data_IF_671753018361
#
_entry.id   IF_671753018361
#
_cell.length_a   1.000
_cell.length_b   1.000
_cell.length_c   1.000
_cell.angle_alpha   90.00
_cell.angle_beta   90.00
_cell.angle_gamma   90.00
#
_symmetry.space_group_name_H-M   'P 1'
#
loop_
_entity.id
_entity.type
_entity.pdbx_description
1 polymer ?
#
# COMPACT_ATOMS: atom_id res chain seq x y z
N UNK A 1 -28.87 -21.78 17.59
CA UNK A 1 -28.02 -21.00 16.56
C UNK A 1 -28.31 -19.39 17.13
N UNK A 2 -26.90 -18.90 17.61
CA UNK A 2 -27.64 -17.91 18.36
C UNK A 2 -27.41 -16.64 16.99
N UNK A 3 -28.60 -15.64 16.90
CA UNK A 3 -28.47 -14.50 15.76
C UNK A 3 -27.92 -13.93 16.58
N UNK A 4 -26.64 -13.27 15.02
CA UNK A 4 -25.64 -12.66 15.06
C UNK A 4 -26.50 -11.26 15.17
N UNK A 5 -26.16 -10.10 15.76
CA UNK A 5 -26.34 -8.98 16.38
C UNK A 5 -25.58 -8.12 15.30
N UNK A 6 -27.16 -7.30 14.88
CA UNK A 6 -26.85 -6.61 13.44
C UNK A 6 -25.65 -5.83 13.45
N UNK A 7 -24.90 -5.20 14.83
CA UNK A 7 -23.86 -4.42 14.65
C UNK A 7 -22.56 -5.11 14.30
N UNK A 8 -22.39 -6.51 14.64
CA UNK A 8 -20.93 -7.00 14.36
C UNK A 8 -21.52 -7.77 13.08
N UNK A 9 -21.24 -6.96 11.66
CA UNK A 9 -20.98 -7.55 10.27
C UNK A 9 -19.89 -7.83 9.73
N UNK A 10 -19.17 -8.81 9.34
CA UNK A 10 -17.75 -8.78 8.80
C UNK A 10 -18.00 -9.39 7.61
N UNK A 11 -17.75 -8.73 6.00
CA UNK A 11 -16.79 -9.78 5.00
C UNK A 11 -16.16 -10.14 4.95
N UNK A 12 -15.00 -10.08 5.50
CA UNK A 12 -13.79 -10.11 5.86
C UNK A 12 -13.65 -11.98 6.11
N UNK A 13 -14.17 -12.41 7.58
CA UNK A 13 -13.90 -13.41 8.38
C UNK A 13 -14.60 -14.04 9.31
N UNK A 14 -14.81 -15.19 9.17
CA UNK A 14 -16.09 -16.15 10.10
C UNK A 14 -15.17 -16.97 10.84
N UNK A 15 -16.24 -17.42 11.92
CA UNK A 15 -15.33 -18.81 12.15
C UNK A 15 -17.05 -19.48 13.09
N UNK A 16 -17.34 -20.71 13.24
CA UNK A 16 -17.91 -21.79 13.81
C UNK A 16 -17.32 -22.60 14.78
N UNK A 17 -18.13 -23.64 14.82
CA UNK A 17 -17.04 -25.15 15.88
C UNK A 17 -16.11 -25.49 14.41
N UNK A 18 -16.63 -25.57 13.55
CA UNK A 18 -16.27 -27.02 12.20
C UNK A 18 -15.93 -26.01 11.05
N UNK A 19 -16.03 -24.73 11.13
CA UNK A 19 -15.73 -23.71 9.84
C UNK A 19 -15.13 -22.05 10.43
N UNK A 20 -14.10 -21.87 9.33
CA UNK A 20 -12.93 -20.76 9.43
C UNK A 20 -13.13 -20.47 8.24
N UNK A 21 -13.98 -19.11 7.75
CA UNK A 21 -13.68 -18.96 6.25
C UNK A 21 -12.75 -17.35 6.49
N UNK A 22 -12.50 -17.04 5.45
CA UNK A 22 -11.84 -15.90 4.65
C UNK A 22 -12.26 -15.47 3.38
N UNK A 23 -12.86 -14.23 3.30
CA UNK A 23 -13.56 -13.58 2.07
C UNK A 23 -13.96 -14.68 1.35
N UNK A 24 -15.27 -15.09 1.91
CA UNK A 24 -16.44 -16.04 1.63
C UNK A 24 -15.28 -17.99 1.22
N UNK A 25 -14.09 -17.70 1.84
CA UNK A 25 -13.19 -19.10 1.27
C UNK A 25 -12.75 -19.93 2.56
N UNK A 26 -13.14 -21.31 2.51
CA UNK A 26 -12.56 -21.99 3.84
C UNK A 26 -11.05 -21.93 3.90
N UNK A 27 -10.69 -21.49 5.05
CA UNK A 27 -9.19 -21.13 5.55
C UNK A 27 -8.63 -22.39 5.42
N UNK A 28 -8.56 -23.98 6.18
CA UNK A 28 -8.28 -25.13 6.10
C UNK A 28 -7.95 -25.10 4.82
N UNK A 29 -9.26 -25.60 3.97
CA UNK A 29 -9.02 -26.24 2.53
C UNK A 29 -9.30 -25.77 1.36
N UNK A 30 -9.24 -24.39 1.57
CA UNK A 30 -9.02 -23.64 0.17
C UNK A 30 -7.88 -22.58 0.55
N UNK A 31 -7.59 -21.96 1.47
CA UNK A 31 -6.75 -20.88 1.33
C UNK A 31 -5.26 -21.34 2.28
N UNK A 32 -5.35 -22.66 3.19
CA UNK A 32 -3.25 -22.51 3.89
C UNK A 32 -3.33 -23.63 2.86
N UNK A 33 -1.77 -23.32 2.72
CA UNK A 33 -1.14 -24.32 1.65
C UNK A 33 -1.59 -24.23 -0.01
N UNK A 34 -2.27 -23.00 0.11
CA UNK A 34 -2.99 -22.99 -1.07
C UNK A 34 -2.37 -20.77 -1.70
N UNK A 35 -2.41 -20.27 -0.73
CA UNK A 35 -2.12 -18.62 -1.23
C UNK A 35 -0.99 -18.37 0.05
N UNK A 36 -0.18 -17.77 -0.62
CA UNK A 36 1.09 -17.45 0.36
C UNK A 36 0.29 -15.76 1.29
N UNK A 37 1.53 -15.46 1.86
CA UNK A 37 0.94 -13.97 2.68
C UNK A 37 0.44 -12.99 1.98
N UNK A 38 1.46 -12.68 0.80
CA UNK A 38 1.38 -11.96 -0.15
C UNK A 38 -0.48 -12.07 -1.18
N UNK A 39 -0.64 -12.81 -1.51
CA UNK A 39 -1.68 -13.71 -1.77
C UNK A 39 -3.45 -13.22 -1.11
N UNK A 40 -3.17 -13.33 0.29
CA UNK A 40 -3.74 -13.74 1.11
C UNK A 40 -4.01 -12.09 1.51
N UNK A 41 -3.35 -11.38 1.63
CA UNK A 41 -3.46 -9.97 1.59
C UNK A 41 -4.01 -8.90 0.35
N UNK A 42 -3.65 -9.59 -0.62
CA UNK A 42 -4.50 -9.00 -2.06
C UNK A 42 -5.86 -9.30 -1.81
N UNK A 43 -6.18 -10.71 -1.43
CA UNK A 43 -7.19 -10.83 -1.76
C UNK A 43 -8.86 -10.19 -0.59
N UNK A 44 -8.36 -10.01 0.39
CA UNK A 44 -8.63 -9.55 1.55
C UNK A 44 -8.65 -7.86 1.42
N UNK A 45 -7.84 -7.20 0.67
CA UNK A 45 -8.14 -6.09 0.14
C UNK A 45 -8.91 -5.54 -1.02
N UNK A 46 -8.31 -6.06 -2.05
CA UNK A 46 -8.84 -6.27 -3.52
C UNK A 46 -10.20 -7.11 -3.60
N UNK A 47 -10.11 -8.27 -2.76
CA UNK A 47 -11.76 -8.97 -3.19
C UNK A 47 -11.78 -9.74 -4.33
N UNK A 48 -10.34 -10.11 -4.91
CA UNK A 48 -10.03 -10.89 -5.58
C UNK A 48 -8.82 -11.45 -5.84
N UNK A 49 -8.76 -12.84 -6.07
CA UNK A 49 -6.80 -13.36 -6.14
C UNK A 49 -6.01 -12.16 -6.78
N UNK A 50 -4.78 -12.10 -6.77
CA UNK A 50 -4.09 -11.26 -7.98
C UNK A 50 -3.57 -12.32 -8.74
N UNK A 51 -3.70 -11.35 -10.30
CA UNK A 51 -2.84 -12.33 -11.06
C UNK A 51 -1.52 -12.21 -10.80
N UNK A 52 -0.53 -13.07 -11.41
CA UNK A 52 0.89 -13.63 -11.37
C UNK A 52 1.84 -12.27 -11.07
N UNK A 53 1.54 -11.30 -12.24
CA UNK A 53 2.19 -10.11 -12.21
C UNK A 53 1.94 -8.79 -11.05
N UNK A 54 0.69 -8.76 -10.83
CA UNK A 54 0.29 -8.26 -9.56
C UNK A 54 0.63 -8.72 -8.05
N UNK A 55 0.73 -9.98 -8.24
CA UNK A 55 1.25 -10.69 -7.39
C UNK A 55 3.06 -10.21 -6.69
N UNK A 56 3.47 -10.46 -8.04
CA UNK A 56 4.86 -10.44 -8.03
C UNK A 56 5.52 -8.70 -7.77
N UNK A 57 4.70 -7.81 -8.25
CA UNK A 57 5.10 -6.35 -8.44
C UNK A 57 4.33 -5.86 -6.75
N UNK A 58 3.25 -6.33 -6.14
CA UNK A 58 2.95 -6.20 -5.22
C UNK A 58 3.72 -6.40 -3.84
N UNK A 59 4.35 -7.76 -4.05
CA UNK A 59 5.52 -8.73 -2.77
C UNK A 59 6.76 -8.03 -2.85
N UNK A 60 6.84 -7.34 -4.25
CA UNK A 60 8.16 -6.39 -4.30
C UNK A 60 8.18 -5.19 -3.37
N UNK A 61 7.08 -4.17 -3.65
CA UNK A 61 6.66 -3.33 -2.48
C UNK A 61 6.88 -3.68 -1.17
N UNK A 62 5.71 -4.46 -0.59
CA UNK A 62 5.88 -4.97 0.25
C UNK A 62 7.17 -5.47 1.27
N UNK A 63 8.20 -5.80 0.13
CA UNK A 63 10.01 -6.37 0.32
C UNK A 63 10.65 -4.67 0.61
N UNK A 64 10.43 -4.23 -0.24
CA UNK A 64 11.14 -2.63 -0.40
C UNK A 64 10.54 -1.57 0.93
N UNK A 65 9.44 -2.02 1.52
CA UNK A 65 8.93 -1.26 2.83
C UNK A 65 9.53 -1.84 4.02
N UNK A 66 9.58 -3.26 4.09
CA UNK A 66 9.97 -3.98 5.09
C UNK A 66 10.67 -3.18 5.97
N UNK A 67 12.31 -2.35 5.73
CA UNK A 67 13.12 -1.68 6.64
C UNK A 67 13.40 -0.91 5.80
N UNK A 68 13.81 0.68 6.51
CA UNK A 68 14.55 1.70 6.21
C UNK A 68 15.57 1.70 7.28
N UNK A 69 16.15 1.04 8.14
CA UNK A 69 16.92 1.49 8.78
C UNK A 69 16.26 2.09 10.48
N UNK A 70 17.11 3.25 11.13
CA UNK A 70 16.71 3.94 11.99
C UNK A 70 16.11 4.98 11.58
N UNK A 71 14.65 4.60 11.26
CA UNK A 71 13.22 5.42 10.93
C UNK A 71 12.90 6.00 12.26
N UNK A 72 12.08 6.82 12.47
CA UNK A 72 11.58 7.50 13.73
C UNK A 72 10.74 6.03 14.67
N UNK A 73 9.67 5.54 13.54
CA UNK A 73 9.44 3.95 13.63
C UNK A 73 10.04 3.50 14.56
N UNK A 74 11.39 2.77 13.65
CA UNK A 74 12.30 1.78 14.41
C UNK A 74 12.98 2.85 16.10
N UNK A 75 13.14 3.82 15.77
CA UNK A 75 13.64 4.16 17.51
C UNK A 75 12.43 4.47 18.63
N UNK A 76 11.39 4.67 18.11
CA UNK A 76 10.39 4.88 19.25
C UNK A 76 9.83 3.12 19.88
N UNK A 77 10.16 2.22 18.57
CA UNK A 77 9.95 0.79 18.98
C UNK A 77 11.06 0.77 20.24
N UNK A 78 12.43 0.56 19.28
CA UNK A 78 13.33 0.55 20.45
C UNK A 78 13.53 0.99 21.83
N UNK A 79 12.93 2.49 21.79
CA UNK A 79 13.14 3.14 22.86
C UNK A 79 11.84 2.09 24.02
N UNK A 80 10.71 2.16 23.74
CA UNK A 80 9.78 1.64 24.27
C UNK A 80 10.08 0.29 24.74
N UNK A 81 11.00 -1.04 23.79
CA UNK A 81 11.48 -2.63 23.98
C UNK A 81 12.60 -2.17 25.06
N UNK A 82 13.43 -0.86 25.25
CA UNK A 82 14.23 -0.73 26.49
C UNK A 82 13.57 -0.43 27.63
N UNK A 83 12.29 -0.36 27.75
CA UNK A 83 11.69 -0.10 29.28
C UNK A 83 11.11 -1.52 29.56
N UNK A 84 10.59 -2.68 28.72
CA UNK A 84 9.88 -3.23 28.70
C UNK A 84 10.13 -4.50 27.97
N UNK A 85 11.14 -5.34 27.91
CA UNK A 85 11.66 -6.08 27.07
C UNK A 85 10.67 -7.69 26.70
N UNK A 86 9.83 -8.30 27.72
CA UNK A 86 9.03 -8.79 27.98
C UNK A 86 7.49 -8.66 26.93
N UNK A 87 7.35 -7.21 26.56
CA UNK A 87 5.86 -6.80 26.12
C UNK A 87 6.56 -6.24 24.67
N UNK A 88 6.99 -7.17 23.93
CA UNK A 88 7.63 -6.73 22.68
C UNK A 88 6.00 -6.46 21.33
N UNK A 89 5.05 -6.55 21.92
CA UNK A 89 3.85 -6.23 21.40
C UNK A 89 3.49 -4.32 21.41
N UNK A 90 4.35 -4.64 23.17
CA UNK A 90 4.07 -2.49 23.01
C UNK A 90 4.81 -2.00 22.35
N UNK A 91 6.20 -2.80 22.21
CA UNK A 91 7.43 -1.64 21.31
C UNK A 91 6.96 -1.78 20.21
N UNK A 92 6.19 -2.66 19.41
CA UNK A 92 5.62 -2.42 17.74
C UNK A 92 4.74 -1.93 18.05
N UNK A 93 3.86 -1.70 18.80
CA UNK A 93 2.44 -0.84 18.85
C UNK A 93 3.38 0.27 18.67
N UNK A 94 4.17 1.24 19.64
CA UNK A 94 4.90 2.62 19.91
C UNK A 94 5.19 2.66 18.30
N UNK A 95 5.94 2.20 17.74
CA UNK A 95 6.73 2.16 16.35
C UNK A 95 5.51 2.49 15.12
N UNK A 96 4.73 1.45 15.38
CA UNK A 96 3.36 1.84 14.31
C UNK A 96 2.43 2.38 14.55
N UNK A 97 1.99 3.25 16.17
CA UNK A 97 1.20 4.76 16.27
C UNK A 97 2.21 5.73 15.64
N UNK A 98 3.07 5.85 15.47
CA UNK A 98 3.69 7.06 15.04
C UNK A 98 3.30 7.19 13.43
N UNK A 99 2.90 6.36 12.94
CA UNK A 99 2.89 6.66 11.30
C UNK A 99 1.37 7.38 10.95
N UNK A 100 1.66 8.46 10.14
CA UNK A 100 0.39 9.24 9.90
C UNK A 100 0.80 9.90 8.31
N UNK A 101 0.26 11.00 8.07
CA UNK A 101 0.73 12.13 7.11
C UNK A 101 1.93 12.58 6.76
N UNK A 102 2.92 12.47 7.37
CA UNK A 102 4.07 12.79 7.62
C UNK A 102 5.35 11.65 7.17
N UNK A 103 4.72 10.55 7.79
CA UNK A 103 5.48 9.11 7.96
C UNK A 103 4.53 8.08 7.37
N UNK A 104 4.60 7.22 6.33
CA UNK A 104 3.84 6.21 5.37
C UNK A 104 2.76 6.97 4.95
N UNK A 105 2.11 8.27 5.59
CA UNK A 105 0.95 8.23 4.93
C UNK A 105 0.75 9.09 3.25
N UNK A 106 2.78 9.57 3.17
CA UNK A 106 2.48 10.35 1.34
C UNK A 106 2.20 9.57 0.38
N UNK A 107 2.27 7.84 0.45
CA UNK A 107 2.55 7.12 -0.37
C UNK A 107 0.98 7.49 -0.89
N UNK A 108 -0.04 7.23 0.25
CA UNK A 108 -1.36 7.42 0.03
C UNK A 108 -2.42 8.36 -0.52
N UNK A 109 -1.05 9.77 -0.53
CA UNK A 109 -1.47 11.30 -0.73
C UNK A 109 -1.16 11.14 -2.12
N UNK A 110 0.03 10.27 -2.56
CA UNK A 110 0.16 10.49 -3.63
C UNK A 110 -0.33 9.47 -4.74
N UNK A 111 -0.91 8.16 -4.05
CA UNK A 111 -2.12 7.48 -4.94
C UNK A 111 -3.43 8.34 -5.34
N UNK A 112 -3.74 8.86 -4.86
CA UNK A 112 -5.11 9.55 -4.51
C UNK A 112 -4.68 10.65 -5.38
N UNK A 113 -3.59 11.76 -5.64
CA UNK A 113 -3.17 12.72 -6.11
C UNK A 113 -2.84 12.22 -7.85
N UNK A 114 -2.59 11.48 -7.71
CA UNK A 114 -2.33 10.58 -9.65
C UNK A 114 -3.86 10.03 -9.71
N UNK A 115 -4.58 9.47 -9.32
CA UNK A 115 -5.93 8.71 -9.75
C UNK A 115 -6.69 9.79 -9.42
N UNK A 116 -7.51 10.85 -8.78
CA UNK A 116 -7.92 11.71 -9.11
C UNK A 116 -7.84 12.86 -10.16
N UNK A 117 -6.39 13.04 -10.51
CA UNK A 117 -5.79 13.91 -11.00
C UNK A 117 -6.20 13.22 -12.73
N UNK A 118 -5.83 11.90 -13.15
CA UNK A 118 -6.02 11.37 -13.82
C UNK A 118 -7.66 10.91 -14.67
N UNK A 119 -8.35 10.57 -13.39
CA UNK A 119 -9.78 10.52 -13.30
C UNK A 119 -10.48 11.62 -13.74
N UNK A 120 -10.35 12.86 -13.50
CA UNK A 120 -10.91 14.27 -13.72
C UNK A 120 -10.17 14.77 -15.04
N UNK A 121 -9.33 14.60 -15.88
CA UNK A 121 -8.74 15.28 -16.79
C UNK A 121 -8.22 14.30 -17.82
N UNK A 122 -8.61 12.91 -17.93
CA UNK A 122 -7.99 12.09 -18.56
C UNK A 122 -8.60 12.38 -20.30
N UNK A 123 -9.85 12.55 -19.72
CA UNK A 123 -10.95 12.42 -21.11
C UNK A 123 -11.19 11.25 -22.15
N UNK A 124 -10.84 10.22 -20.97
CA UNK A 124 -10.48 8.76 -21.94
C UNK A 124 -9.13 8.49 -22.87
N UNK A 125 -8.46 9.75 -22.86
CA UNK A 125 -6.92 9.07 -23.41
C UNK A 125 -5.98 9.10 -22.85
N UNK A 126 -4.95 8.22 -23.16
CA UNK A 126 -3.94 7.86 -22.15
C UNK A 126 -2.41 7.96 -23.28
N UNK A 127 -2.75 8.59 -24.49
CA UNK A 127 -1.47 9.16 -24.85
C UNK A 127 -0.76 10.18 -24.22
N UNK A 128 1.03 9.63 -24.14
CA UNK A 128 2.04 10.92 -23.79
C UNK A 128 1.74 12.08 -23.69
N UNK A 129 1.11 12.73 -24.53
CA UNK A 129 1.30 14.11 -25.25
C UNK A 129 -0.24 14.93 -23.77
N UNK A 130 -1.08 13.89 -23.93
CA UNK A 130 -1.94 14.33 -23.35
C UNK A 130 -2.02 14.39 -21.55
N UNK A 131 -1.44 13.14 -21.34
CA UNK A 131 -0.79 12.50 -19.91
C UNK A 131 0.09 14.21 -19.68
N UNK A 132 1.22 13.92 -20.48
CA UNK A 132 2.22 15.67 -20.21
C UNK A 132 1.37 16.70 -19.48
N UNK A 133 0.07 16.90 -20.44
CA UNK A 133 -0.52 18.04 -20.25
C UNK A 133 -1.66 18.15 -19.02
N UNK A 134 -1.54 17.00 -18.83
CA UNK A 134 -2.41 16.48 -17.66
C UNK A 134 -1.51 17.11 -16.28
N UNK A 135 -0.74 16.29 -16.54
CA UNK A 135 0.24 16.50 -14.64
C UNK A 135 0.94 18.02 -15.12
N UNK A 136 0.84 18.32 -16.38
CA UNK A 136 2.09 19.69 -15.82
C UNK A 136 0.74 20.48 -15.73
N UNK A 137 -0.66 21.00 -15.78
CA UNK A 137 -1.58 21.56 -14.94
C UNK A 137 -1.90 21.31 -13.73
N UNK A 138 -1.73 20.03 -12.88
CA UNK A 138 -1.76 19.66 -11.85
C UNK A 138 -0.76 20.45 -11.21
N UNK A 139 0.50 19.97 -11.44
CA UNK A 139 1.67 20.36 -10.52
C UNK A 139 1.44 21.59 -10.88
N UNK A 140 1.16 22.46 -11.61
CA UNK A 140 1.22 24.26 -11.91
C UNK A 140 -0.23 24.79 -10.72
N UNK A 141 -1.02 24.00 -11.00
CA UNK A 141 -2.59 24.18 -9.76
C UNK A 141 -1.83 24.14 -8.55
N UNK A 142 -0.86 22.98 -7.81
CA UNK A 142 -0.54 22.89 -6.55
C UNK A 142 0.58 23.84 -6.50
N UNK A 143 1.38 24.18 -7.22
CA UNK A 143 2.56 25.17 -7.01
C UNK A 143 1.86 26.39 -6.72
N UNK A 144 0.79 27.19 -7.66
CA UNK A 144 0.19 28.22 -7.94
C UNK A 144 -0.46 28.58 -6.12
N UNK A 145 -1.06 27.14 -5.77
CA UNK A 145 -1.67 27.21 -4.00
C UNK A 145 -0.62 27.06 -3.44
N UNK A 146 0.54 27.32 -3.41
CA UNK A 146 2.06 26.89 -2.55
C UNK A 146 1.94 25.35 -1.65
N UNK A 147 1.21 24.42 -2.26
CA UNK A 147 1.34 23.05 -1.76
C UNK A 147 2.16 22.46 -2.31
N UNK A 148 2.92 21.18 -1.67
CA UNK A 148 4.02 20.13 -2.82
C UNK A 148 2.89 19.27 -3.35
N UNK A 149 4.29 18.85 -4.24
CA UNK A 149 3.54 18.07 -4.84
C UNK A 149 3.72 16.34 -4.69
N UNK A 150 2.07 15.80 -4.08
CA UNK A 150 2.37 14.63 -3.49
C UNK A 150 3.24 13.42 -3.82
N UNK A 151 4.11 12.35 -3.14
CA UNK A 151 5.05 11.46 -3.39
C UNK A 151 6.25 12.41 -4.37
N UNK A 152 6.48 13.21 -4.35
CA UNK A 152 7.87 14.31 -4.77
C UNK A 152 8.56 14.61 -3.94
N UNK A 153 9.65 14.70 -3.78
CA UNK A 153 10.85 14.95 -3.09
C UNK A 153 11.21 13.94 -1.70
N UNK A 154 12.71 13.95 -1.23
CA UNK A 154 13.23 12.97 -0.77
C UNK A 154 13.93 13.35 0.59
N UNK A 155 14.21 13.46 1.36
CA UNK A 155 15.70 13.63 1.81
C UNK A 155 16.83 13.09 1.82
N UNK A 156 16.88 11.67 1.53
CA UNK A 156 18.12 10.91 1.50
C UNK A 156 18.36 10.99 -0.07
N UNK A 157 17.38 10.08 -0.50
CA UNK A 157 17.53 10.26 -2.62
C UNK A 157 16.91 11.21 -3.17
N UNK A 158 17.82 12.33 -3.30
CA UNK A 158 17.53 13.61 -3.47
C UNK A 158 17.44 13.46 -5.43
N UNK A 159 18.63 12.42 -6.14
CA UNK A 159 18.94 12.52 -7.19
C UNK A 159 18.23 11.18 -7.86
N UNK A 160 18.23 10.21 -7.07
CA UNK A 160 17.44 9.23 -7.39
C UNK A 160 17.00 8.03 -6.58
N UNK A 161 16.01 7.51 -6.25
CA UNK A 161 16.02 6.51 -5.23
C UNK A 161 15.88 4.87 -5.97
N UNK A 162 17.14 4.05 -4.96
CA UNK A 162 17.50 2.85 -6.13
C UNK A 162 16.35 2.16 -6.32
N UNK A 163 15.15 1.86 -5.50
CA UNK A 163 14.28 1.20 -5.89
C UNK A 163 13.15 1.51 -6.63
N UNK A 164 13.09 3.16 -7.02
CA UNK A 164 12.24 3.05 -8.65
C UNK A 164 12.15 2.50 -9.70
N UNK A 165 13.56 2.32 -10.45
CA UNK A 165 14.29 1.95 -11.04
C UNK A 165 13.58 0.65 -11.55
N UNK A 166 13.87 0.01 -10.36
CA UNK A 166 13.69 -1.71 -10.23
C UNK A 166 11.94 -2.21 -9.91
N UNK A 167 10.78 -1.48 -9.64
CA UNK A 167 9.97 -1.09 -9.27
C UNK A 167 9.31 -0.68 -11.11
N UNK A 168 10.22 -0.21 -11.73
CA UNK A 168 9.28 0.18 -13.07
C UNK A 168 10.05 -0.84 -13.81
N UNK A 169 10.79 -1.51 -13.86
CA UNK A 169 11.68 -2.47 -14.57
C UNK A 169 10.75 -3.72 -14.09
N UNK A 170 9.83 -4.16 -13.05
CA UNK A 170 8.80 -4.99 -12.68
C UNK A 170 7.97 -4.76 -13.35
N UNK A 171 7.28 -3.55 -13.11
CA UNK A 171 5.92 -3.19 -13.82
C UNK A 171 5.94 -3.28 -15.34
N UNK A 172 6.96 -2.88 -16.04
CA UNK A 172 7.17 -2.84 -17.53
C UNK A 172 6.99 -4.83 -17.72
N UNK A 173 7.55 -5.42 -17.14
CA UNK A 173 7.81 -6.89 -17.56
C UNK A 173 6.67 -7.81 -17.19
N UNK A 174 6.01 -7.02 -16.21
CA UNK A 174 4.67 -7.86 -16.23
C UNK A 174 3.26 -7.13 -16.72
N UNK A 175 3.98 -6.35 -17.51
CA UNK A 175 2.99 -5.45 -18.16
C UNK A 175 1.69 -4.61 -17.48
N UNK A 176 2.15 -4.30 -16.60
CA UNK A 176 1.60 -3.36 -15.49
C UNK A 176 1.70 -1.86 -15.42
N UNK A 177 2.69 -1.48 -16.25
CA UNK A 177 3.24 0.03 -16.16
C UNK A 177 1.61 0.56 -16.47
N UNK A 178 0.97 1.28 -15.76
CA UNK A 178 -0.58 1.91 -16.70
C UNK A 178 0.02 3.47 -16.53
N UNK A 179 -1.16 4.50 -17.11
CA UNK A 179 -1.10 5.71 -16.92
C UNK A 179 -0.29 6.31 -15.75
N UNK A 180 -0.38 6.06 -14.59
CA UNK A 180 -0.60 6.79 -13.24
C UNK A 180 0.95 6.53 -13.04
N UNK A 181 2.13 5.48 -13.90
CA UNK A 181 3.67 5.90 -13.78
C UNK A 181 4.02 6.51 -15.43
N UNK A 182 3.34 7.21 -16.15
CA UNK A 182 3.81 7.41 -17.33
C UNK A 182 3.70 9.60 -17.27
#
# INVERSE_FOLDING_TARGET
>A
MTERADWLRSSIGSSTADSITLAGRDLPTEIMGRLSLTELAYLLLAHREPTPGELRLLDAVLVSLADHGLTPSALAARLTYTGAPEAIQGAVAAGLLGAGSVLLGPTGDAAWFLHDTFRDRAGGSVDDVNLRGIARAAVEELIAAGQRVPGLGHPIHRDEDPRVPRLYELAEGEGLLGPHMR
#
